data_IF_636088864032
#
_entry.id   IF_636088864032
#
_cell.length_a   1.000
_cell.length_b   1.000
_cell.length_c   1.000
_cell.angle_alpha   90.00
_cell.angle_beta   90.00
_cell.angle_gamma   90.00
#
_symmetry.space_group_name_H-M   'P 1'
#
loop_
_entity.id
_entity.type
_entity.pdbx_description
1 polymer ?
#
# COMPACT_ATOMS: atom_id res chain seq x y z
N UNK A 1 -20.14 -55.36 15.59
CA UNK A 1 -19.29 -55.29 14.94
C UNK A 1 -18.65 -53.79 15.03
N UNK A 2 -17.19 -53.83 15.32
CA UNK A 2 -16.55 -52.70 16.12
C UNK A 2 -15.43 -52.29 14.81
N UNK A 3 -15.53 -51.58 14.26
CA UNK A 3 -14.71 -50.90 13.29
C UNK A 3 -14.03 -49.88 13.84
N UNK A 4 -12.27 -50.24 13.83
CA UNK A 4 -11.37 -49.58 14.52
C UNK A 4 -10.94 -48.58 13.31
N UNK A 5 -10.77 -47.76 13.41
CA UNK A 5 -9.96 -46.63 12.90
C UNK A 5 -8.32 -46.83 13.15
N UNK A 6 -7.93 -47.21 12.06
CA UNK A 6 -6.21 -47.27 12.38
C UNK A 6 -5.75 -45.75 12.37
N UNK A 7 -5.24 -45.29 13.28
CA UNK A 7 -4.10 -43.15 12.85
C UNK A 7 -3.19 -43.90 12.13
N UNK A 8 -3.18 -43.61 10.85
CA UNK A 8 -1.73 -43.50 10.37
C UNK A 8 -0.83 -42.27 11.31
N UNK A 9 0.50 -43.30 11.42
CA UNK A 9 1.19 -42.37 12.47
C UNK A 9 2.06 -41.99 11.39
N UNK A 10 1.95 -40.50 10.71
CA UNK A 10 3.29 -40.27 9.92
C UNK A 10 4.68 -39.58 10.92
N UNK A 11 5.48 -40.25 11.02
CA UNK A 11 6.84 -40.03 11.87
C UNK A 11 7.57 -38.90 10.91
N UNK A 12 7.01 -37.64 10.23
CA UNK A 12 8.23 -36.42 10.11
C UNK A 12 8.93 -36.07 11.04
N UNK A 13 10.18 -36.87 11.45
CA UNK A 13 11.63 -35.97 12.13
C UNK A 13 11.40 -34.90 11.29
N UNK A 14 10.75 -33.76 12.21
CA UNK A 14 11.47 -32.44 12.20
C UNK A 14 13.07 -32.23 12.26
N UNK A 15 13.74 -32.18 10.54
CA UNK A 15 14.92 -31.68 10.79
C UNK A 15 15.19 -30.43 11.28
N UNK A 16 15.30 -29.92 13.04
CA UNK A 16 15.84 -28.85 13.34
C UNK A 16 17.00 -28.33 12.63
N UNK A 17 16.57 -27.39 11.59
CA UNK A 17 18.13 -27.24 10.78
C UNK A 17 18.67 -25.81 11.89
N UNK A 18 19.46 -26.06 12.12
CA UNK A 18 20.00 -25.05 13.06
C UNK A 18 19.84 -23.43 11.99
N UNK A 19 19.20 -22.05 13.01
CA UNK A 19 19.03 -20.93 11.82
C UNK A 19 20.49 -21.12 11.61
N UNK A 20 20.68 -20.12 10.35
CA UNK A 20 22.40 -19.60 9.67
C UNK A 20 23.18 -18.82 11.00
N UNK A 21 24.27 -19.27 11.28
CA UNK A 21 25.04 -18.74 12.18
C UNK A 21 24.95 -16.92 12.46
N UNK A 22 24.70 -16.09 11.36
CA UNK A 22 24.74 -14.94 10.86
C UNK A 22 23.45 -14.10 10.59
N UNK A 23 22.19 -14.61 11.26
CA UNK A 23 21.22 -12.88 11.54
C UNK A 23 21.87 -11.77 11.72
N UNK A 24 22.75 -11.26 11.93
CA UNK A 24 23.55 -10.12 12.53
C UNK A 24 24.78 -9.96 11.52
N UNK A 25 24.73 -9.76 10.11
CA UNK A 25 25.73 -9.45 9.27
C UNK A 25 25.96 -8.09 9.64
N UNK A 26 26.66 -7.43 10.34
CA UNK A 26 27.14 -5.81 10.29
C UNK A 26 28.60 -5.99 9.25
N UNK A 27 28.50 -6.42 8.47
CA UNK A 27 29.22 -6.43 7.13
C UNK A 27 28.92 -5.76 6.14
N UNK A 28 29.73 -4.84 5.05
CA UNK A 28 28.87 -4.37 3.98
C UNK A 28 28.67 -5.48 3.18
N UNK A 29 27.22 -5.04 2.74
CA UNK A 29 25.96 -5.23 2.15
C UNK A 29 26.69 -5.39 0.28
N UNK A 30 27.18 -6.68 -0.36
CA UNK A 30 27.83 -6.76 -1.51
C UNK A 30 26.75 -5.60 -2.51
N UNK A 31 27.35 -5.23 -3.64
CA UNK A 31 27.26 -4.37 -4.07
C UNK A 31 25.77 -5.41 -5.19
N UNK A 32 24.86 -4.65 -4.97
CA UNK A 32 23.62 -4.98 -5.54
C UNK A 32 22.69 -6.01 -5.59
N UNK A 33 23.21 -6.31 -3.97
CA UNK A 33 22.90 -7.28 -2.83
C UNK A 33 20.87 -6.69 -2.49
N UNK A 34 19.72 -7.44 -2.64
CA UNK A 34 18.57 -6.38 -2.00
C UNK A 34 18.30 -6.69 -0.66
N UNK A 35 17.90 -5.33 -0.22
CA UNK A 35 17.86 -5.82 1.89
C UNK A 35 16.41 -5.73 1.96
N UNK A 36 15.55 -6.28 3.22
CA UNK A 36 14.49 -5.71 3.22
C UNK A 36 13.99 -4.02 3.43
N UNK A 37 14.96 -3.09 3.74
CA UNK A 37 14.91 -2.07 3.64
C UNK A 37 14.61 -1.69 1.95
N UNK A 38 15.28 -2.38 0.92
CA UNK A 38 15.35 -1.55 -0.33
C UNK A 38 14.12 -2.54 -1.06
N UNK A 39 13.33 -3.43 -0.69
CA UNK A 39 12.08 -4.63 -0.69
C UNK A 39 11.07 -3.04 -0.21
N UNK A 40 11.00 -3.01 1.10
CA UNK A 40 10.04 -2.13 2.00
C UNK A 40 9.85 -1.02 0.74
N UNK A 41 11.13 -0.29 0.46
CA UNK A 41 10.98 1.15 -0.28
C UNK A 41 10.31 0.16 -1.49
N UNK A 42 10.91 -0.73 -2.16
CA UNK A 42 9.90 -1.11 -3.58
C UNK A 42 8.44 -1.10 -3.21
N UNK A 43 7.62 -2.08 -2.47
CA UNK A 43 6.74 -2.00 -2.03
C UNK A 43 5.87 -0.70 -1.38
N UNK A 44 6.86 0.07 -0.97
CA UNK A 44 6.18 1.83 -0.50
C UNK A 44 5.35 2.36 -2.30
N UNK A 45 6.58 1.85 -3.10
CA UNK A 45 6.33 2.70 -4.54
C UNK A 45 5.24 2.04 -4.85
N UNK A 46 4.67 0.38 -4.92
CA UNK A 46 3.73 -0.44 -5.39
C UNK A 46 2.48 -0.10 -4.74
N UNK A 47 2.80 -0.24 -3.25
CA UNK A 47 1.41 -0.23 -2.21
C UNK A 47 1.86 0.93 -1.49
N UNK A 48 1.56 1.90 -1.08
CA UNK A 48 2.00 3.31 -0.55
C UNK A 48 1.43 2.71 1.29
N UNK A 49 2.08 2.45 2.07
CA UNK A 49 1.54 2.18 3.70
C UNK A 49 0.59 2.75 4.32
N UNK A 50 0.71 4.18 3.80
CA UNK A 50 -0.19 5.53 3.95
C UNK A 50 -1.46 5.35 3.47
N UNK A 51 -1.51 4.77 2.84
CA UNK A 51 -3.23 4.54 1.73
C UNK A 51 -3.60 3.53 2.98
N UNK A 52 -3.17 2.16 3.60
CA UNK A 52 -4.36 1.37 4.30
C UNK A 52 -5.23 1.86 5.07
N UNK A 53 -6.11 1.10 5.35
CA UNK A 53 -6.99 1.35 6.41
C UNK A 53 -6.14 1.62 8.08
N UNK A 54 -6.65 2.50 8.67
CA UNK A 54 -6.78 2.69 9.79
C UNK A 54 -6.47 1.79 11.04
N UNK A 55 -7.38 1.24 10.66
CA UNK A 55 -7.89 -0.49 11.76
C UNK A 55 -6.79 -1.96 11.11
N UNK A 56 -5.72 -1.41 9.74
CA UNK A 56 -4.92 -2.16 9.34
C UNK A 56 -3.70 -3.19 9.67
N UNK A 57 -2.74 -3.84 9.49
CA UNK A 57 -1.25 -3.98 10.07
C UNK A 57 -0.32 -4.43 8.70
N UNK A 58 -0.40 -3.64 8.05
CA UNK A 58 0.45 -3.55 6.78
C UNK A 58 2.29 -3.13 7.05
N UNK A 59 2.77 -3.19 6.01
CA UNK A 59 4.11 -3.18 5.85
C UNK A 59 5.07 -4.19 6.16
N UNK A 60 6.23 -3.90 6.88
CA UNK A 60 7.20 -5.29 7.03
C UNK A 60 6.81 -5.83 8.36
N UNK A 61 6.11 -6.63 9.05
CA UNK A 61 6.19 -7.32 9.87
C UNK A 61 6.07 -8.10 11.07
N UNK A 62 7.25 -8.74 10.60
CA UNK A 62 8.76 -9.14 11.09
C UNK A 62 9.99 -9.06 10.23
N UNK A 63 11.50 -9.02 10.82
CA UNK A 63 12.86 -9.32 10.06
C UNK A 63 13.36 -7.32 10.38
N UNK A 64 14.74 -7.73 10.09
CA UNK A 64 15.14 -6.54 10.30
C UNK A 64 15.51 -6.27 9.07
N UNK A 65 15.82 -5.22 9.19
CA UNK A 65 15.68 -3.88 7.72
C UNK A 65 17.11 -3.99 6.90
N UNK A 66 18.33 -4.43 7.51
CA UNK A 66 19.54 -4.49 6.51
C UNK A 66 19.34 -6.37 6.48
N UNK A 67 18.42 -7.09 6.71
CA UNK A 67 18.64 -8.68 6.28
C UNK A 67 18.38 -8.70 4.84
N UNK A 68 19.27 -9.16 4.14
CA UNK A 68 19.65 -9.93 2.58
C UNK A 68 18.22 -10.51 2.36
N UNK A 69 18.02 -10.13 1.00
CA UNK A 69 16.58 -10.81 0.38
C UNK A 69 16.99 -10.88 -0.98
N UNK A 70 16.54 -12.30 -1.34
CA UNK A 70 16.79 -12.95 -2.80
C UNK A 70 16.01 -13.67 -3.21
N UNK A 71 15.35 -13.89 -2.23
CA UNK A 71 13.92 -15.26 -3.06
C UNK A 71 12.18 -14.76 -1.70
N UNK A 72 11.71 -13.86 -2.84
CA UNK A 72 10.12 -13.67 -2.09
C UNK A 72 9.33 -14.93 -2.69
N UNK A 73 8.01 -15.76 -1.71
CA UNK A 73 7.27 -16.02 -1.91
C UNK A 73 5.67 -15.35 -1.78
N UNK A 74 5.21 -15.05 -2.32
CA UNK A 74 4.05 -14.49 -2.89
C UNK A 74 2.46 -15.36 -2.76
N UNK A 75 1.76 -15.08 -1.43
CA UNK A 75 0.40 -15.68 -0.91
C UNK A 75 -0.18 -15.03 -0.55
N UNK A 76 -1.60 -15.42 -0.84
CA UNK A 76 -3.01 -14.97 0.01
C UNK A 76 -2.86 -14.90 1.63
N UNK A 77 -2.90 -15.78 2.01
CA UNK A 77 -2.92 -16.20 3.86
C UNK A 77 -1.29 -17.28 3.46
N UNK A 78 -0.66 -16.85 4.94
CA UNK A 78 -0.09 -17.81 5.61
C UNK A 78 -0.67 -18.67 6.23
N UNK A 79 -0.73 -20.28 5.51
CA UNK A 79 -1.82 -21.16 6.01
C UNK A 79 -0.35 -22.12 6.40
N UNK A 80 -0.72 -23.41 7.21
CA UNK A 80 0.19 -24.53 7.29
C UNK A 80 1.02 -24.90 5.97
N UNK A 81 0.45 -25.21 5.03
CA UNK A 81 1.10 -25.72 3.79
C UNK A 81 2.26 -24.62 3.06
N UNK A 82 1.56 -23.32 2.97
CA UNK A 82 2.16 -22.24 2.81
C UNK A 82 3.34 -21.98 3.87
N UNK A 83 3.38 -22.35 4.84
CA UNK A 83 4.46 -22.52 5.63
C UNK A 83 5.48 -23.42 5.35
N UNK A 84 5.29 -24.86 4.64
CA UNK A 84 5.84 -25.75 4.50
C UNK A 84 6.43 -25.28 3.62
N UNK A 85 5.96 -25.15 2.58
CA UNK A 85 6.07 -24.78 1.15
C UNK A 85 7.24 -23.18 1.47
N UNK A 86 7.48 -22.65 2.15
CA UNK A 86 8.31 -21.39 2.15
C UNK A 86 9.66 -21.77 2.84
N UNK A 87 9.49 -22.71 3.98
CA UNK A 87 10.44 -23.63 4.29
C UNK A 87 11.43 -24.66 3.20
N UNK A 88 10.60 -25.46 2.30
CA UNK A 88 11.16 -26.21 1.34
C UNK A 88 11.91 -25.37 0.29
N UNK A 89 11.01 -24.22 -0.04
CA UNK A 89 11.79 -23.71 -0.96
C UNK A 89 12.87 -22.78 -1.09
N UNK A 90 12.95 -22.48 0.31
CA UNK A 90 14.13 -21.55 1.27
C UNK A 90 13.95 -20.11 0.67
N UNK A 91 12.89 -19.62 1.05
CA UNK A 91 12.41 -18.20 0.67
C UNK A 91 13.16 -17.33 1.69
N UNK A 92 13.47 -16.21 1.59
CA UNK A 92 13.76 -15.14 2.58
C UNK A 92 13.05 -14.20 3.02
N UNK A 93 11.83 -14.03 2.45
CA UNK A 93 10.93 -13.31 3.31
C UNK A 93 8.94 -14.40 2.58
N UNK A 94 8.18 -14.01 3.36
CA UNK A 94 6.58 -14.39 2.32
C UNK A 94 6.09 -12.92 2.44
N UNK A 95 5.73 -12.51 1.60
CA UNK A 95 4.55 -10.99 0.64
C UNK A 95 3.61 -12.03 0.99
N UNK A 96 3.19 -12.13 2.29
CA UNK A 96 1.39 -12.22 1.97
C UNK A 96 0.32 -11.10 2.44
N UNK A 97 -0.99 -11.54 1.59
CA UNK A 97 -1.42 -10.30 0.74
C UNK A 97 -2.59 -9.85 2.31
N UNK A 98 -3.01 -10.61 3.24
CA UNK A 98 -3.71 -10.52 4.30
C UNK A 98 -2.37 -10.78 5.38
N UNK A 99 -2.33 -9.52 6.21
CA UNK A 99 -1.31 -9.65 7.38
C UNK A 99 -1.69 -11.03 8.35
N UNK A 100 -0.79 -11.85 8.66
CA UNK A 100 -0.95 -12.99 9.44
C UNK A 100 -0.79 -12.81 11.13
N UNK A 101 -0.36 -10.89 11.30
CA UNK A 101 -0.24 -10.40 12.24
C UNK A 101 -1.38 -9.45 12.63
N UNK A 102 -2.52 -9.23 12.57
CA UNK A 102 -3.66 -8.48 11.80
C UNK A 102 -4.17 -8.30 13.41
N UNK A 103 -4.18 -8.98 14.48
CA UNK A 103 -4.29 -7.68 15.74
C UNK A 103 -3.07 -7.79 17.12
N UNK A 104 -2.31 -6.81 17.80
CA UNK A 104 -1.77 -7.24 18.51
C UNK A 104 -1.44 -8.87 19.33
N UNK A 105 -0.58 -9.08 19.30
CA UNK A 105 -0.01 -10.90 19.88
C UNK A 105 0.51 -10.41 21.22
N UNK A 106 0.00 -11.09 22.57
CA UNK A 106 0.33 -11.18 23.59
C UNK A 106 1.72 -12.17 24.04
N UNK A 107 1.78 -13.09 22.62
CA UNK A 107 2.15 -14.52 23.23
C UNK A 107 3.11 -14.64 21.95
N UNK A 108 4.35 -15.00 21.83
CA UNK A 108 5.17 -15.68 20.51
C UNK A 108 5.05 -16.67 20.62
N UNK A 109 4.36 -17.28 20.66
CA UNK A 109 4.20 -19.18 20.26
C UNK A 109 4.21 -19.34 18.89
N UNK A 110 4.99 -20.61 18.55
CA UNK A 110 5.09 -21.64 16.89
C UNK A 110 4.63 -22.75 17.25
N UNK A 111 3.53 -23.11 17.87
CA UNK A 111 3.00 -24.34 18.27
C UNK A 111 1.65 -24.74 17.96
N UNK A 112 0.99 -23.44 16.98
CA UNK A 112 -0.23 -23.48 16.44
C UNK A 112 0.03 -23.65 15.05
N UNK A 113 -1.31 -23.83 14.68
CA UNK A 113 -2.06 -23.73 12.96
C UNK A 113 -2.38 -22.24 12.82
N UNK A 114 -2.53 -21.62 13.66
CA UNK A 114 -3.10 -20.03 13.25
C UNK A 114 -1.92 -18.91 12.56
N UNK A 115 -2.48 -17.90 11.42
CA UNK A 115 -1.43 -17.21 10.99
C UNK A 115 -0.32 -16.25 11.86
N UNK A 116 -0.54 -15.81 13.07
CA UNK A 116 0.67 -15.09 13.71
C UNK A 116 0.98 -16.38 14.38
N UNK A 117 1.14 -17.91 14.78
CA UNK A 117 2.11 -18.78 15.49
C UNK A 117 2.76 -18.95 14.25
N UNK A 118 2.30 -19.28 12.53
CA UNK A 118 2.85 -19.37 11.62
C UNK A 118 4.01 -18.48 11.41
N UNK A 119 3.50 -17.36 11.34
CA UNK A 119 4.59 -15.93 11.15
C UNK A 119 5.82 -16.25 12.18
N UNK A 120 5.56 -16.84 13.33
CA UNK A 120 6.38 -16.52 14.23
C UNK A 120 7.81 -17.63 13.59
N UNK A 121 6.92 -18.59 13.03
CA UNK A 121 7.56 -19.99 13.27
C UNK A 121 8.47 -19.62 12.06
N UNK A 122 8.29 -18.74 11.00
CA UNK A 122 8.96 -18.62 9.95
C UNK A 122 10.21 -17.28 10.64
N UNK A 123 9.70 -16.62 11.01
CA UNK A 123 10.77 -15.72 11.82
C UNK A 123 12.29 -16.60 12.74
N UNK A 124 11.48 -17.28 13.17
CA UNK A 124 12.63 -18.68 13.79
C UNK A 124 13.69 -19.18 12.43
N UNK A 125 12.96 -19.63 11.53
CA UNK A 125 14.13 -19.91 10.21
C UNK A 125 14.72 -18.84 9.26
N UNK A 126 14.30 -17.48 9.70
CA UNK A 126 14.72 -16.67 9.09
C UNK A 126 14.24 -16.25 8.06
N UNK A 127 12.93 -16.43 7.62
CA UNK A 127 12.15 -15.96 6.77
C UNK A 127 10.85 -15.23 7.68
N UNK A 128 10.79 -13.76 6.79
CA UNK A 128 10.65 -12.58 6.83
C UNK A 128 8.95 -12.56 6.67
N UNK A 129 8.01 -11.60 7.22
CA UNK A 129 7.01 -11.45 6.31
C UNK A 129 6.57 -10.16 6.12
N UNK A 130 6.15 -9.55 5.35
CA UNK A 130 5.52 -8.08 4.91
C UNK A 130 3.96 -8.89 4.35
N UNK A 131 3.13 -7.46 4.43
CA UNK A 131 1.94 -7.77 3.60
C UNK A 131 1.17 -6.16 3.36
N UNK A 132 0.88 -6.21 2.36
CA UNK A 132 0.30 -4.84 2.00
C UNK A 132 -1.01 -4.48 2.06
N UNK A 133 -1.81 -5.80 1.87
CA UNK A 133 -3.45 -5.87 2.18
C UNK A 133 -3.87 -4.39 2.34
N UNK A 134 -4.78 -3.57 2.53
CA UNK A 134 -5.89 -2.49 2.34
C UNK A 134 -4.87 -1.68 1.54
N UNK A 135 -3.81 -1.24 1.72
CA UNK A 135 -2.76 -0.29 0.65
C UNK A 135 -2.95 -0.78 -0.63
N UNK A 136 -2.49 -1.97 -0.84
CA UNK A 136 -2.77 -2.49 -2.17
C UNK A 136 -4.39 -2.61 -2.77
N UNK A 137 -4.98 -2.70 -1.98
CA UNK A 137 -6.71 -2.60 -2.49
C UNK A 137 -6.61 -1.13 -2.88
N UNK A 138 -6.49 -0.23 -2.25
CA UNK A 138 -6.46 1.36 -2.39
C UNK A 138 -6.01 2.04 -3.31
N UNK A 139 -4.29 1.04 -3.79
CA UNK A 139 -3.46 2.09 -4.94
C UNK A 139 -4.28 2.23 -5.91
N UNK A 140 -3.98 2.96 -6.87
CA UNK A 140 -4.21 3.14 -8.63
C UNK A 140 -3.39 1.66 -8.92
N UNK A 141 -4.02 1.27 -9.35
CA UNK A 141 -3.16 0.12 -10.23
C UNK A 141 -3.12 -1.26 -9.11
N UNK A 142 -3.24 -1.12 -8.18
CA UNK A 142 -3.87 -2.19 -7.76
C UNK A 142 -4.93 -3.31 -7.28
N UNK A 143 -5.42 -4.30 -6.33
CA UNK A 143 -6.17 -5.14 -6.20
C UNK A 143 -7.27 -5.14 -7.26
N UNK A 144 -8.11 -4.16 -7.03
CA UNK A 144 -9.33 -3.68 -7.90
C UNK A 144 -8.92 -3.09 -9.25
N UNK A 145 -8.07 -2.52 -9.65
CA UNK A 145 -7.78 -2.43 -10.77
C UNK A 145 -7.56 -3.63 -11.55
N UNK A 146 -6.71 -4.57 -10.93
CA UNK A 146 -5.99 -5.53 -11.28
C UNK A 146 -7.45 -6.61 -11.97
N UNK A 147 -8.34 -6.91 -10.78
CA UNK A 147 -9.47 -7.47 -10.93
C UNK A 147 -10.20 -6.79 -12.20
N UNK A 148 -10.51 -5.47 -12.47
CA UNK A 148 -10.89 -4.68 -13.32
C UNK A 148 -10.72 -5.32 -14.47
N UNK A 149 -9.21 -5.06 -14.36
CA UNK A 149 -8.67 -5.42 -16.18
C UNK A 149 -9.12 -7.21 -16.12
N UNK A 150 -8.79 -8.21 -15.14
CA UNK A 150 -8.90 -9.36 -15.82
C UNK A 150 -10.31 -9.62 -16.26
N UNK A 151 -11.10 -9.12 -15.68
CA UNK A 151 -12.50 -9.79 -15.93
C UNK A 151 -12.89 -8.21 -17.21
N UNK A 152 -11.95 -8.22 -18.08
CA UNK A 152 -12.26 -7.24 -18.90
C UNK A 152 -13.29 -5.75 -18.87
N UNK A 153 -13.35 -5.15 -17.60
CA UNK A 153 -13.77 -3.93 -17.61
C UNK A 153 -12.67 -2.77 -17.96
N UNK A 154 -13.31 -1.10 -18.12
CA UNK A 154 -12.73 -0.40 -17.94
C UNK A 154 -12.88 0.32 -16.60
N UNK A 155 -11.75 1.28 -15.92
CA UNK A 155 -11.75 1.54 -15.25
C UNK A 155 -12.09 3.04 -14.95
N UNK A 156 -13.21 3.66 -14.47
CA UNK A 156 -13.73 4.87 -14.64
C UNK A 156 -13.48 5.92 -13.63
N UNK A 157 -13.30 5.35 -12.28
CA UNK A 157 -12.50 6.28 -11.05
C UNK A 157 -12.97 5.50 -10.02
N UNK A 158 -12.69 5.45 -8.38
CA UNK A 158 -12.70 4.99 -7.26
C UNK A 158 -13.70 5.87 -6.65
N UNK A 159 -14.87 4.73 -5.74
CA UNK A 159 -16.02 5.22 -5.12
C UNK A 159 -16.08 5.77 -3.73
N UNK A 160 -14.94 5.42 -3.30
CA UNK A 160 -14.09 6.20 -2.06
C UNK A 160 -13.06 7.20 -2.62
N UNK A 161 -13.29 7.89 -1.96
CA UNK A 161 -12.18 8.94 -1.99
C UNK A 161 -11.81 9.00 -0.37
N UNK A 162 -10.50 8.36 -0.29
CA UNK A 162 -9.65 8.82 1.01
C UNK A 162 -8.90 10.46 0.28
N UNK A 163 -9.44 11.59 1.67
CA UNK A 163 -8.42 12.27 1.99
C UNK A 163 -7.14 11.98 1.69
N UNK A 164 -5.75 12.23 0.98
CA UNK A 164 -4.99 11.76 0.68
C UNK A 164 -3.97 12.00 2.18
N UNK A 165 -3.80 10.49 3.08
CA UNK A 165 -3.44 10.50 4.35
C UNK A 165 -1.51 11.01 3.85
N UNK A 166 -1.38 11.73 3.32
CA UNK A 166 -0.32 12.35 3.27
C UNK A 166 -0.47 13.99 3.62
N UNK A 167 -0.66 14.60 4.69
CA UNK A 167 -0.60 16.33 5.25
C UNK A 167 0.32 16.71 4.29
N UNK A 168 -0.48 17.30 3.27
CA UNK A 168 0.45 18.18 2.56
C UNK A 168 0.36 19.60 3.18
N UNK A 169 1.74 19.99 3.54
CA UNK A 169 2.26 21.20 4.21
C UNK A 169 2.80 22.20 3.11
N UNK A 170 2.48 23.06 3.21
CA UNK A 170 3.00 24.51 2.29
C UNK A 170 3.96 24.77 3.44
N UNK A 171 5.08 24.57 3.03
CA UNK A 171 6.20 26.22 3.26
C UNK A 171 6.37 27.39 2.66
N UNK A 172 6.05 28.50 3.42
CA UNK A 172 6.76 29.63 3.28
C UNK A 172 7.65 30.34 3.49
N UNK A 173 8.35 30.70 3.21
CA UNK A 173 9.91 31.49 3.45
C UNK A 173 9.88 32.66 2.92
N UNK A 174 10.99 33.42 3.94
CA UNK A 174 11.46 35.09 3.17
C UNK A 174 12.89 34.77 3.11
N UNK A 175 13.27 34.75 2.07
CA UNK A 175 14.80 34.72 1.75
C UNK A 175 14.77 35.79 1.19
N UNK A 176 16.54 36.33 1.48
CA UNK A 176 16.84 37.72 0.88
C UNK A 176 17.07 37.21 -0.57
N UNK A 177 17.12 38.00 -1.95
CA UNK A 177 17.40 37.71 -3.21
C UNK A 177 18.39 36.95 -3.62
N UNK A 178 19.59 37.23 -2.89
CA UNK A 178 21.10 36.85 -2.95
C UNK A 178 21.10 35.16 -2.86
N UNK A 179 20.07 34.73 -1.84
CA UNK A 179 20.12 32.66 -1.47
C UNK A 179 18.82 32.25 -1.80
N UNK A 180 18.03 32.78 -2.41
CA UNK A 180 16.72 32.05 -2.55
C UNK A 180 17.51 31.05 -3.25
N UNK A 181 17.85 31.10 -4.53
CA UNK A 181 18.08 29.55 -5.18
C UNK A 181 19.03 28.58 -4.44
N UNK A 182 19.87 29.16 -3.27
CA UNK A 182 20.50 27.91 -2.39
C UNK A 182 19.56 27.23 -1.61
N UNK A 183 18.75 28.25 -0.84
CA UNK A 183 17.58 27.77 -0.25
C UNK A 183 16.80 26.87 -0.62
N UNK A 184 15.85 27.17 -1.92
CA UNK A 184 15.45 26.36 -2.99
C UNK A 184 16.35 24.82 -2.91
N UNK A 185 17.23 24.80 -3.49
CA UNK A 185 17.94 23.55 -4.01
C UNK A 185 18.10 22.81 -2.44
N UNK A 186 18.11 23.68 -1.12
CA UNK A 186 18.62 22.64 -0.41
C UNK A 186 17.37 22.09 0.23
N UNK A 187 16.13 22.88 -0.07
CA UNK A 187 14.43 22.56 0.19
C UNK A 187 14.30 21.13 -0.60
N UNK A 188 14.58 21.22 -1.81
CA UNK A 188 14.19 20.24 -2.91
C UNK A 188 14.64 18.97 -2.71
N UNK A 189 16.21 19.05 -2.59
CA UNK A 189 16.54 17.82 -2.16
C UNK A 189 15.94 17.43 -0.63
N UNK A 190 16.01 18.07 -0.01
CA UNK A 190 14.98 17.58 1.23
C UNK A 190 13.74 16.55 1.09
N UNK A 191 13.27 16.86 -0.28
CA UNK A 191 12.04 16.29 -0.87
C UNK A 191 10.53 17.49 -1.05
N UNK A 192 11.23 18.74 -0.90
CA UNK A 192 9.93 19.27 -1.62
C UNK A 192 10.11 19.35 -2.48
N UNK A 193 8.58 20.51 -2.98
CA UNK A 193 8.22 20.89 -4.59
C UNK A 193 8.39 19.81 -5.56
N UNK A 194 7.61 18.89 -4.80
CA UNK A 194 7.06 17.13 -5.97
C UNK A 194 5.30 18.07 -6.13
N UNK A 195 5.10 17.66 -7.56
CA UNK A 195 3.78 18.14 -7.69
C UNK A 195 2.81 17.04 -8.81
N UNK A 196 1.80 16.96 -8.71
CA UNK A 196 1.03 15.87 -9.65
C UNK A 196 1.57 14.47 -9.08
N UNK A 197 0.31 14.05 -9.88
CA UNK A 197 0.16 12.10 -9.60
C UNK A 197 1.78 11.71 -10.09
N UNK A 198 2.73 10.66 -9.48
CA UNK A 198 3.80 10.06 -9.35
C UNK A 198 4.65 11.33 -9.08
N UNK A 199 4.82 12.22 -8.53
CA UNK A 199 5.73 13.73 -8.53
C UNK A 199 6.11 13.82 -9.78
N UNK A 200 5.35 13.95 -10.92
CA UNK A 200 5.75 13.99 -12.29
C UNK A 200 6.47 15.55 -12.48
N UNK A 201 6.33 16.41 -11.39
CA UNK A 201 6.96 17.43 -11.77
C UNK A 201 7.60 18.08 -10.70
N UNK A 202 8.68 18.14 -10.71
CA UNK A 202 9.85 18.35 -9.54
C UNK A 202 10.22 19.72 -9.23
N UNK A 203 11.07 20.19 -7.75
CA UNK A 203 11.12 21.89 -7.96
C UNK A 203 10.20 22.54 -7.86
N UNK A 204 9.10 22.44 -7.91
CA UNK A 204 7.66 23.14 -7.53
C UNK A 204 7.75 24.48 -6.66
N UNK A 205 8.25 25.57 -7.05
CA UNK A 205 7.82 26.90 -6.20
C UNK A 205 7.14 27.81 -6.68
N UNK A 206 6.65 28.59 -5.92
CA UNK A 206 5.77 29.97 -6.37
C UNK A 206 6.97 31.01 -5.58
N UNK A 207 7.08 32.31 -6.32
CA UNK A 207 8.44 33.40 -5.64
C UNK A 207 8.24 34.55 -5.99
N UNK A 208 7.38 35.68 -4.63
CA UNK A 208 7.23 36.66 -4.86
C UNK A 208 7.99 37.44 -4.42
N UNK A 209 8.01 38.46 -4.90
CA UNK A 209 9.46 39.98 -4.19
C UNK A 209 8.65 40.55 -3.40
N UNK A 210 9.43 40.86 -1.82
CA UNK A 210 8.04 41.86 -0.93
C UNK A 210 9.07 42.37 -0.50
N UNK A 211 9.02 43.15 0.57
CA UNK A 211 9.62 43.37 2.14
C UNK A 211 9.81 43.21 3.06
N UNK A 212 10.90 42.71 3.46
CA UNK A 212 10.86 42.10 5.51
C UNK A 212 11.22 43.29 6.52
N UNK A 213 10.95 43.24 7.35
CA UNK A 213 11.07 44.19 8.35
C UNK A 213 11.53 43.48 9.49
N UNK A 214 12.48 43.62 10.37
CA UNK A 214 13.11 43.37 11.85
C UNK A 214 13.99 43.97 12.23
N UNK A 215 13.77 43.82 13.21
CA UNK A 215 14.64 45.17 14.43
C UNK A 215 15.34 43.56 15.30
N UNK A 216 16.14 43.74 15.37
CA UNK A 216 17.04 42.94 16.59
C UNK A 216 17.18 43.34 17.70
N UNK A 217 17.83 42.94 18.83
CA UNK A 217 18.22 43.39 20.04
C UNK A 217 19.72 43.17 19.94
N UNK A 218 20.61 43.91 20.86
CA UNK A 218 22.32 44.15 20.91
C UNK A 218 22.79 42.99 21.18
N UNK A 219 22.04 42.05 21.41
CA UNK A 219 22.81 40.62 21.26
C UNK A 219 22.97 39.57 19.57
N UNK A 220 21.77 40.22 19.09
CA UNK A 220 21.61 39.49 17.52
C UNK A 220 22.99 40.02 17.20
N UNK A 221 23.29 38.92 15.51
CA UNK A 221 23.94 39.01 14.76
C UNK A 221 23.22 39.36 13.49
N UNK A 222 22.57 40.07 12.87
CA UNK A 222 21.71 40.16 11.44
C UNK A 222 22.36 39.84 10.51
N UNK A 223 22.63 38.76 9.33
CA UNK A 223 23.28 39.09 8.13
C UNK A 223 23.03 40.24 7.49
N UNK A 224 21.92 40.93 7.39
CA UNK A 224 21.71 42.13 6.94
C UNK A 224 21.21 43.16 7.62
N UNK A 225 22.26 44.46 7.72
CA UNK A 225 21.80 45.12 8.72
C UNK A 225 22.19 45.61 9.98
N UNK A 226 22.04 46.46 11.37
CA UNK A 226 22.67 46.73 12.18
C UNK A 226 21.91 45.87 13.75
N UNK A 227 22.17 45.15 14.67
CA UNK A 227 21.72 45.27 15.90
C UNK A 227 20.85 45.69 16.89
N UNK A 228 19.62 46.46 16.80
CA UNK A 228 19.20 47.47 17.19
C UNK A 228 18.66 48.21 16.52
N UNK A 229 19.04 48.04 15.37
CA UNK A 229 18.47 49.26 14.28
C UNK A 229 16.71 48.64 13.05
N UNK A 230 15.75 49.31 13.39
CA UNK A 230 14.81 48.59 12.53
C UNK A 230 15.20 48.63 11.02
N UNK A 231 15.38 47.23 10.40
CA UNK A 231 15.63 47.36 8.86
C UNK A 231 14.05 47.12 8.11
N UNK A 232 14.65 47.57 6.54
CA UNK A 232 13.49 47.10 5.84
C UNK A 232 15.18 45.88 4.96
N UNK A 233 14.28 44.86 4.32
CA UNK A 233 14.93 44.12 3.24
C UNK A 233 14.45 43.91 2.44
N UNK A 234 15.00 43.99 0.79
CA UNK A 234 14.17 42.99 0.02
C UNK A 234 14.37 41.89 -0.21
N UNK A 235 13.06 40.97 0.31
CA UNK A 235 13.29 39.66 0.44
C UNK A 235 12.26 38.96 -0.57
N UNK A 236 12.09 37.77 -0.88
CA UNK A 236 11.50 36.68 -1.79
C UNK A 236 10.76 36.11 -1.02
N UNK A 237 9.72 36.32 -1.18
CA UNK A 237 8.62 35.19 -0.63
C UNK A 237 8.57 34.03 -0.89
N UNK A 238 9.35 32.90 -0.76
CA UNK A 238 9.36 31.37 -1.28
C UNK A 238 8.50 30.60 -0.54
N UNK A 239 7.78 30.46 -1.38
CA UNK A 239 6.42 28.98 -1.50
C UNK A 239 6.46 27.74 -2.16
N UNK A 240 6.65 26.36 -1.25
CA UNK A 240 6.78 25.24 -1.98
C UNK A 240 5.55 24.48 -1.39
N UNK A 241 5.38 23.19 -1.84
CA UNK A 241 4.68 21.90 -1.22
C UNK A 241 5.39 21.02 -0.48
N UNK A 242 5.35 20.48 0.29
CA UNK A 242 6.02 19.23 0.81
C UNK A 242 5.20 18.15 1.58
N UNK A 243 5.44 16.95 1.53
CA UNK A 243 4.47 15.91 2.46
C UNK A 243 5.17 16.44 3.84
N UNK A 244 3.67 16.20 4.52
CA UNK A 244 4.17 16.49 6.02
C UNK A 244 4.99 15.72 6.96
N UNK A 245 5.20 14.61 6.99
CA UNK A 245 6.07 13.32 7.17
C UNK A 245 7.91 13.95 6.89
N UNK A 246 8.12 14.73 5.87
CA UNK A 246 8.63 15.28 5.64
C UNK A 246 9.67 16.71 6.66
N UNK A 247 8.48 17.28 6.89
CA UNK A 247 8.89 18.58 7.19
C UNK A 247 10.02 18.98 8.42
N UNK A 248 10.89 17.94 9.09
CA UNK A 248 11.48 18.31 10.09
C UNK A 248 12.95 18.14 9.29
N UNK A 249 12.78 17.39 8.46
CA UNK A 249 14.03 16.98 7.04
C UNK A 249 13.99 18.19 6.12
N UNK A 250 13.19 18.89 5.83
CA UNK A 250 12.83 20.07 4.95
C UNK A 250 13.16 21.30 6.05
N UNK A 251 12.66 21.26 6.86
CA UNK A 251 13.47 22.81 7.81
C UNK A 251 14.47 22.83 8.26
N UNK A 252 14.74 21.62 8.35
CA UNK A 252 16.53 21.32 8.94
C UNK A 252 17.36 22.51 7.54
N UNK A 253 17.12 21.95 6.33
CA UNK A 253 17.11 22.05 5.33
C UNK A 253 16.96 23.80 4.87
N UNK A 254 16.00 23.96 5.38
CA UNK A 254 15.92 25.63 5.27
C UNK A 254 17.16 26.24 6.06
N UNK A 255 17.19 25.63 7.38
CA UNK A 255 17.90 26.16 8.26
C UNK A 255 19.24 26.35 7.82
N UNK A 256 19.88 25.75 7.67
CA UNK A 256 21.36 24.88 7.09
C UNK A 256 21.49 25.73 5.93
N UNK A 257 20.63 25.98 5.03
CA UNK A 257 20.96 27.01 3.95
C UNK A 257 20.49 28.90 4.24
N UNK A 258 19.59 28.79 5.14
CA UNK A 258 19.55 30.48 5.29
C UNK A 258 19.92 31.10 5.70
N UNK A 259 20.63 32.86 5.06
CA UNK A 259 21.88 33.80 5.78
C UNK A 259 21.09 33.96 7.00
N UNK A 260 20.48 33.94 7.39
CA UNK A 260 19.41 34.39 9.01
C UNK A 260 19.71 33.49 10.06
N UNK A 261 20.24 34.10 11.09
CA UNK A 261 20.73 32.79 12.37
C UNK A 261 18.85 32.37 12.36
N UNK A 262 17.99 33.20 12.79
CA UNK A 262 16.48 33.19 12.98
C UNK A 262 15.57 33.27 11.97
N UNK A 263 15.40 32.15 10.68
CA UNK A 263 14.53 32.58 9.36
C UNK A 263 13.35 32.63 9.93
N UNK A 264 12.28 33.40 9.42
CA UNK A 264 10.98 33.25 9.24
C UNK A 264 10.71 31.66 8.22
N UNK A 265 9.78 31.30 8.62
CA UNK A 265 8.91 30.59 7.88
C UNK A 265 7.37 30.18 8.56
N UNK A 266 6.52 30.01 7.58
CA UNK A 266 5.40 28.97 8.08
C UNK A 266 5.40 27.80 7.15
N UNK A 267 4.61 26.61 8.14
CA UNK A 267 4.24 25.72 7.86
C UNK A 267 2.75 25.59 8.04
N UNK A 268 1.88 25.82 7.26
CA UNK A 268 0.49 25.82 6.14
C UNK A 268 -0.36 24.21 5.90
N UNK A 269 -1.36 23.90 7.30
CA UNK A 269 -1.93 22.89 6.22
C UNK A 269 -2.76 23.00 5.13
N UNK A 270 -2.76 22.29 4.23
CA UNK A 270 -3.06 22.11 3.11
C UNK A 270 -4.58 20.87 2.82
N UNK A 271 -5.59 21.63 2.34
CA UNK A 271 -6.77 20.95 1.86
C UNK A 271 -6.62 20.30 0.50
N UNK A 272 -5.80 19.45 0.59
CA UNK A 272 -5.58 19.11 -1.42
C UNK A 272 -6.56 18.35 -1.54
N UNK A 273 -7.73 18.34 -2.80
CA UNK A 273 -8.84 17.41 -2.96
C UNK A 273 -8.06 16.16 -3.30
N UNK A 274 -9.30 15.19 -2.45
CA UNK A 274 -8.76 13.81 -2.59
C UNK A 274 -8.35 13.50 -4.14
N UNK A 275 -7.33 12.42 -3.97
CA UNK A 275 -6.59 11.73 -4.95
C UNK A 275 -7.88 10.45 -5.56
N UNK A 276 -7.85 10.76 -6.51
CA UNK A 276 -9.18 9.61 -7.26
C UNK A 276 -8.04 7.82 -6.36
N UNK A 277 -8.10 7.78 -5.30
CA UNK A 277 -7.18 6.43 -4.67
C UNK A 277 -8.83 5.87 -3.63
N UNK A 278 -8.75 5.04 -3.15
CA UNK A 278 -9.51 4.52 -2.29
C UNK A 278 -10.14 3.25 -2.38
N UNK A 279 -10.49 2.36 -1.47
CA UNK A 279 -11.47 1.40 -1.59
C UNK A 279 -12.35 1.32 -2.66
N UNK A 280 -12.04 0.40 -3.11
CA UNK A 280 -13.19 -0.11 -4.73
C UNK A 280 -13.20 0.81 -5.95
N UNK A 281 -13.39 0.64 -7.60
CA UNK A 281 -13.49 1.02 -8.47
C UNK A 281 -14.84 1.43 -9.13
N UNK A 282 -14.86 2.01 -9.62
CA UNK A 282 -16.09 2.38 -10.66
C UNK A 282 -15.34 1.57 -11.96
N UNK A 283 -16.27 0.73 -13.13
CA UNK A 283 -15.58 0.52 -14.01
C UNK A 283 -17.06 0.09 -14.44
N UNK A 284 -16.70 -0.07 -16.49
CA UNK A 284 -17.65 -0.26 -17.41
C UNK A 284 -17.12 -1.30 -17.81
N UNK A 285 -18.08 -2.11 -18.65
CA UNK A 285 -17.93 -3.17 -19.62
C UNK A 285 -18.11 -2.64 -20.89
N UNK A 286 -17.37 -2.72 -21.52
CA UNK A 286 -17.22 -2.86 -23.43
C UNK A 286 -18.68 -2.28 -23.96
N UNK A 287 -19.75 -3.61 -23.39
CA UNK A 287 -20.64 -3.98 -24.50
C UNK A 287 -21.36 -4.64 -23.02
N UNK A 288 -23.10 -3.55 -22.94
CA UNK A 288 -23.89 -4.12 -21.87
C UNK A 288 -24.33 -5.79 -21.97
N UNK A 289 -24.15 -6.61 -21.10
CA UNK A 289 -24.15 -8.07 -20.93
C UNK A 289 -24.92 -8.47 -20.36
N UNK A 290 -25.57 -10.05 -20.38
CA UNK A 290 -26.82 -10.04 -19.62
C UNK A 290 -26.24 -10.28 -17.62
N UNK A 291 -26.67 -10.21 -16.67
CA UNK A 291 -25.83 -10.64 -15.20
C UNK A 291 -24.91 -12.02 -15.40
N UNK A 292 -26.00 -13.00 -15.71
CA UNK A 292 -25.76 -14.28 -15.44
C UNK A 292 -24.84 -14.70 -17.00
N UNK A 293 -24.39 -13.74 -17.83
CA UNK A 293 -23.10 -13.60 -18.92
C UNK A 293 -22.34 -13.55 -18.73
N UNK A 294 -21.91 -12.28 -17.84
CA UNK A 294 -21.00 -11.57 -17.12
C UNK A 294 -20.38 -12.43 -15.89
N UNK A 295 -21.14 -13.05 -14.64
CA UNK A 295 -20.85 -13.71 -13.87
C UNK A 295 -20.05 -15.03 -14.77
N UNK A 296 -20.70 -15.60 -15.97
CA UNK A 296 -19.95 -16.67 -16.28
C UNK A 296 -18.68 -16.34 -17.23
N UNK A 297 -18.96 -14.98 -17.49
CA UNK A 297 -17.43 -14.38 -18.15
C UNK A 297 -16.50 -14.39 -16.86
N UNK A 298 -16.31 -13.66 -15.68
CA UNK A 298 -15.70 -14.00 -14.57
C UNK A 298 -15.12 -15.00 -14.58
N UNK A 299 -16.34 -16.20 -14.16
CA UNK A 299 -15.91 -17.73 -13.88
C UNK A 299 -14.73 -17.84 -14.74
N UNK A 300 -14.61 -18.04 -16.34
CA UNK A 300 -14.11 -18.28 -16.72
C UNK A 300 -12.63 -17.83 -17.20
N UNK A 301 -12.37 -16.54 -17.39
CA UNK A 301 -11.46 -15.33 -17.06
C UNK A 301 -10.42 -15.84 -15.69
N UNK A 302 -11.09 -15.97 -14.72
CA UNK A 302 -10.42 -16.30 -13.17
C UNK A 302 -10.33 -17.77 -12.94
N UNK A 303 -10.42 -18.36 -13.90
CA UNK A 303 -10.40 -19.95 -13.42
C UNK A 303 -11.35 -20.27 -12.36
N UNK A 304 -12.21 -20.37 -12.36
CA UNK A 304 -12.72 -20.83 -11.08
C UNK A 304 -14.09 -22.06 -10.92
N UNK A 305 -14.29 -22.31 -9.87
CA UNK A 305 -15.17 -23.10 -9.90
C UNK A 305 -16.70 -23.24 -9.85
N UNK A 306 -17.19 -22.15 -9.46
CA UNK A 306 -17.97 -21.55 -9.08
C UNK A 306 -18.09 -20.08 -8.88
N UNK A 307 -19.40 -19.52 -9.47
CA UNK A 307 -19.81 -17.92 -8.96
C UNK A 307 -20.98 -18.15 -8.66
N UNK A 308 -21.38 -17.28 -7.92
CA UNK A 308 -23.05 -17.05 -7.86
C UNK A 308 -23.36 -15.45 -8.22
N UNK A 309 -24.56 -15.31 -8.07
CA UNK A 309 -25.35 -14.40 -8.39
C UNK A 309 -26.25 -13.78 -7.61
N UNK A 310 -26.37 -12.50 -7.49
CA UNK A 310 -27.74 -12.12 -6.54
C UNK A 310 -28.35 -11.70 -7.29
N UNK A 311 -29.73 -11.11 -7.95
CA UNK A 311 -31.02 -10.31 -8.84
C UNK A 311 -30.83 -11.25 -10.07
N UNK A 312 -31.30 -10.31 -10.47
CA UNK A 312 -32.51 -11.29 -11.84
C UNK A 312 -31.22 -11.65 -13.11
N UNK A 313 -30.98 -12.92 -13.23
CA UNK A 313 -29.79 -13.01 -14.46
C UNK A 313 -30.23 -12.68 -16.04
N UNK A 314 -30.93 -12.40 -16.17
CA UNK A 314 -31.38 -11.46 -17.34
C UNK A 314 -30.93 -10.09 -17.60
N UNK A 315 -31.29 -9.39 -16.13
CA UNK A 315 -30.36 -8.02 -16.28
C UNK A 315 -29.36 -7.46 -16.71
N UNK A 316 -29.50 -6.37 -17.90
CA UNK A 316 -28.52 -5.80 -18.19
C UNK A 316 -27.51 -4.88 -17.16
N UNK A 317 -26.07 -5.58 -17.61
CA UNK A 317 -24.94 -5.07 -16.86
C UNK A 317 -24.04 -4.49 -17.64
N UNK A 318 -23.77 -3.03 -17.34
CA UNK A 318 -22.93 -1.90 -17.94
C UNK A 318 -21.76 -1.39 -16.98
N UNK A 319 -22.57 -1.01 -16.28
CA UNK A 319 -21.72 -0.16 -15.26
C UNK A 319 -21.69 -1.04 -14.03
N UNK A 320 -19.76 -0.70 -13.47
CA UNK A 320 -19.61 -1.74 -12.34
C UNK A 320 -19.18 -0.95 -10.65
N UNK A 321 -19.48 -1.24 -10.18
CA UNK A 321 -18.88 -1.50 -8.77
C UNK A 321 -18.16 -2.56 -8.06
N UNK A 322 -16.63 -2.55 -7.88
CA UNK A 322 -15.78 -3.50 -7.85
C UNK A 322 -15.16 -3.29 -6.12
N UNK A 323 -14.87 -4.45 -5.76
CA UNK A 323 -14.83 -4.83 -4.39
C UNK A 323 -14.04 -5.91 -4.27
N UNK A 324 -12.65 -6.19 -4.44
CA UNK A 324 -12.19 -7.55 -3.96
C UNK A 324 -12.45 -7.79 -2.92
N UNK A 325 -12.24 -8.90 -2.12
CA UNK A 325 -12.21 -9.71 -0.99
C UNK A 325 -13.94 -9.16 -0.68
N UNK A 326 -14.15 -8.84 0.43
CA UNK A 326 -15.74 -8.39 0.82
C UNK A 326 -15.93 -6.77 0.82
N UNK A 327 -17.01 -6.65 -0.05
CA UNK A 327 -17.62 -5.31 -0.14
C UNK A 327 -18.54 -4.74 0.69
N UNK A 328 -18.79 -5.89 1.54
CA UNK A 328 -20.18 -5.15 2.01
C UNK A 328 -21.01 -4.58 1.83
N UNK A 329 -21.02 -3.12 2.38
CA UNK A 329 -22.29 -2.08 2.15
C UNK A 329 -21.19 -1.02 1.61
N UNK A 330 -19.95 -1.35 1.82
CA UNK A 330 -19.27 -0.30 0.46
C UNK A 330 -19.47 1.03 -0.63
N UNK A 331 -20.09 -0.45 -1.29
CA UNK A 331 -20.82 0.65 -3.14
C UNK A 331 -22.02 0.97 -2.29
N UNK A 332 -22.77 0.47 -1.56
CA UNK A 332 -23.95 1.06 -1.02
C UNK A 332 -24.04 2.03 -0.99
N UNK A 333 -23.19 3.03 0.12
CA UNK A 333 -23.50 3.35 0.91
C UNK A 333 -22.70 4.74 0.77
N UNK A 334 -21.22 4.66 -0.04
CA UNK A 334 -20.18 5.42 -0.62
C UNK A 334 -20.45 5.72 -2.15
N UNK A 335 -21.50 5.55 -2.92
CA UNK A 335 -21.96 5.58 -4.43
C UNK A 335 -22.02 7.00 -4.44
N UNK A 336 -20.94 7.95 -5.34
CA UNK A 336 -21.59 9.37 -6.34
C UNK A 336 -22.11 8.89 -7.50
N UNK A 337 -21.95 7.36 -8.17
CA UNK A 337 -22.73 7.61 -9.44
C UNK A 337 -23.33 5.75 -9.67
N UNK A 338 -24.40 6.22 -10.13
CA UNK A 338 -25.03 4.69 -10.48
C UNK A 338 -24.34 3.85 -11.34
N UNK A 339 -24.30 2.93 -10.12
CA UNK A 339 -23.83 1.52 -11.03
C UNK A 339 -25.32 0.26 -11.39
N UNK A 340 -24.58 -0.62 -12.28
CA UNK A 340 -25.37 -2.07 -12.62
C UNK A 340 -25.60 -3.00 -11.45
N UNK A 341 -24.32 -3.20 -11.36
CA UNK A 341 -23.94 -4.69 -10.82
C UNK A 341 -22.97 -4.47 -9.93
N UNK A 342 -22.24 -5.21 -8.77
CA UNK A 342 -21.54 -5.22 -7.75
C UNK A 342 -20.18 -6.03 -8.01
N UNK A 343 -19.39 -6.26 -8.57
CA UNK A 343 -18.34 -7.79 -8.54
C UNK A 343 -17.57 -7.54 -7.11
N UNK A 344 -17.32 -8.40 -6.40
CA UNK A 344 -16.68 -8.64 -5.14
C UNK A 344 -16.44 -10.07 -5.06
N UNK A 345 -16.13 -10.54 -4.11
CA UNK A 345 -15.68 -11.82 -3.68
C UNK A 345 -16.42 -12.71 -2.92
N UNK A 346 -16.84 -12.00 -1.68
CA UNK A 346 -18.23 -12.04 -0.84
C UNK A 346 -19.13 -11.31 -0.17
N UNK A 347 -20.16 -11.41 0.34
CA UNK A 347 -21.06 -10.85 1.14
C UNK A 347 -22.01 -11.21 2.07
N UNK A 348 -22.18 -11.33 3.01
CA UNK A 348 -23.37 -11.27 4.02
C UNK A 348 -24.81 -11.84 3.77
N UNK A 349 -25.64 -12.32 3.70
CA UNK A 349 -26.73 -12.41 3.46
C UNK A 349 -27.41 -11.07 3.52
N UNK A 350 -27.70 -10.11 4.95
CA UNK A 350 -28.61 -9.09 4.98
C UNK A 350 -27.75 -8.45 3.85
N UNK A 351 -26.64 -8.85 3.70
CA UNK A 351 -25.84 -7.25 2.11
C UNK A 351 -26.31 -7.38 1.11
N UNK A 352 -26.42 -9.07 0.82
CA UNK A 352 -27.23 -9.43 -0.61
C UNK A 352 -28.42 -9.02 -0.47
N UNK A 353 -29.49 -8.93 0.70
CA UNK A 353 -30.65 -8.61 0.67
C UNK A 353 -30.84 -6.96 0.46
N UNK A 354 -30.00 -6.38 0.82
CA UNK A 354 -30.03 -4.50 0.66
C UNK A 354 -29.56 -4.65 -0.71
N UNK A 355 -28.44 -4.95 -1.88
CA UNK A 355 -28.24 -5.24 -2.45
C UNK A 355 -29.92 -5.37 -3.94
N UNK A 356 -30.29 -6.54 -3.61
CA UNK A 356 -31.44 -6.77 -4.12
C UNK A 356 -33.05 -6.11 -3.96
N UNK A 357 -33.16 -5.51 -2.67
CA UNK A 357 -33.53 -4.55 -2.54
C UNK A 357 -33.59 -2.84 -3.61
N UNK A 358 -32.21 -2.68 -3.45
CA UNK A 358 -31.79 -1.70 -4.16
C UNK A 358 -31.41 -1.80 -5.86
N UNK A 359 -32.52 -3.11 -5.76
CA UNK A 359 -32.61 -2.76 -7.87
C UNK A 359 -30.85 -3.03 -8.84
N UNK A 360 -29.60 -3.72 -7.37
CA UNK A 360 -28.78 -3.77 -8.05
C UNK A 360 -28.09 -5.12 -8.03
N UNK A 361 -27.48 -5.97 -9.43
CA UNK A 361 -27.22 -7.32 -9.38
C UNK A 361 -25.67 -7.70 -8.57
N UNK A 362 -25.70 -8.37 -8.39
CA UNK A 362 -24.34 -8.92 -7.65
C UNK A 362 -23.70 -10.00 -8.54
N UNK A 363 -22.09 -10.03 -8.30
CA UNK A 363 -21.47 -11.19 -8.98
C UNK A 363 -20.62 -11.35 -7.86
N UNK A 364 -20.61 -12.55 -6.84
CA UNK A 364 -19.86 -12.98 -5.82
C UNK A 364 -18.60 -14.23 -6.50
N UNK A 365 -17.62 -14.06 -6.49
CA UNK A 365 -16.36 -14.75 -6.75
C UNK A 365 -15.84 -15.90 -6.16
N UNK A 366 -15.73 -15.35 -4.73
CA UNK A 366 -15.07 -15.75 -3.78
C UNK A 366 -13.96 -15.17 -3.18
N UNK A 367 -13.70 -14.98 -1.81
CA UNK A 367 -13.10 -14.28 -1.02
C UNK A 367 -11.45 -14.00 -1.86
N UNK A 368 -10.38 -14.69 -1.43
CA UNK A 368 -9.61 -14.87 -2.27
C UNK A 368 -9.37 -14.81 -3.51
N UNK A 369 -10.33 -15.60 -4.36
CA UNK A 369 -10.34 -15.35 -5.05
C UNK A 369 -10.30 -14.26 -6.17
N UNK A 370 -11.37 -13.53 -5.83
CA UNK A 370 -11.21 -11.93 -6.00
C UNK A 370 -9.87 -10.90 -6.02
N UNK A 371 -9.27 -11.31 -5.04
CA UNK A 371 -7.97 -11.29 -4.84
C UNK A 371 -6.73 -11.59 -5.16
N UNK A 372 -6.72 -13.05 -5.74
CA UNK A 372 -5.58 -13.81 -5.96
C UNK A 372 -4.98 -13.32 -7.76
N UNK A 373 -5.56 -12.56 -8.29
CA UNK A 373 -4.99 -11.85 -9.75
C UNK A 373 -3.84 -11.02 -9.44
N UNK A 374 -4.04 -10.28 -8.17
CA UNK A 374 -3.26 -8.96 -7.75
C UNK A 374 -1.50 -9.54 -7.67
N UNK A 375 -1.69 -10.88 -7.02
CA UNK A 375 -0.36 -11.44 -6.46
C UNK A 375 1.08 -11.64 -7.68
N UNK A 376 0.57 -11.73 -9.14
CA UNK A 376 1.09 -12.13 -10.45
C UNK A 376 1.93 -10.60 -10.63
N UNK A 377 0.76 -9.20 -10.31
CA UNK A 377 1.37 -8.21 -10.99
C UNK A 377 2.12 -7.45 -10.26
N UNK A 378 2.15 -7.93 -8.90
CA UNK A 378 3.15 -7.49 -7.65
C UNK A 378 4.43 -8.38 -7.86
N UNK A 379 4.66 -9.68 -7.91
CA UNK A 379 5.71 -10.31 -8.69
C UNK A 379 6.21 -9.47 -9.91
N UNK A 380 5.35 -9.21 -11.02
CA UNK A 380 5.66 -8.75 -12.03
C UNK A 380 6.53 -6.93 -11.64
N UNK A 381 5.88 -6.55 -11.13
CA UNK A 381 6.43 -4.92 -10.51
C UNK A 381 7.94 -4.70 -9.66
N UNK A 382 7.89 -5.89 -8.97
CA UNK A 382 8.97 -6.01 -8.14
C UNK A 382 10.25 -6.51 -8.81
N UNK A 383 9.98 -7.35 -9.34
CA UNK A 383 10.70 -7.84 -10.66
C UNK A 383 11.87 -7.08 -11.23
N UNK A 384 10.50 -5.72 -11.95
CA UNK A 384 10.80 -4.48 -12.39
C UNK A 384 11.76 -3.70 -11.63
N UNK A 385 11.05 -3.49 -10.22
CA UNK A 385 11.99 -2.31 -8.87
C UNK A 385 13.52 -3.33 -8.99
N UNK A 386 13.50 -4.35 -8.46
CA UNK A 386 14.56 -5.40 -8.14
C UNK A 386 15.46 -6.29 -8.98
N UNK A 387 15.85 -6.73 -9.81
CA UNK A 387 16.08 -7.21 -11.09
C UNK A 387 16.27 -8.75 -10.64
N UNK A 388 17.23 -8.27 -9.61
CA UNK A 388 17.92 -9.66 -8.70
C UNK A 388 17.07 -10.26 -7.70
N UNK A 389 15.96 -9.83 -7.93
CA UNK A 389 15.02 -10.46 -6.60
C UNK A 389 14.01 -11.77 -7.33
N UNK A 390 13.95 -13.00 -6.90
CA UNK A 390 13.33 -14.19 -7.30
C UNK A 390 12.57 -13.41 -7.06
N UNK A 391 10.94 -13.84 -7.90
CA UNK A 391 9.53 -13.49 -6.64
C UNK A 391 9.19 -14.38 -7.53
N UNK A 392 8.55 -15.58 -6.42
CA UNK A 392 7.47 -17.06 -6.90
C UNK A 392 6.24 -16.60 -6.41
N UNK A 393 4.78 -16.43 -7.12
CA UNK A 393 3.47 -17.32 -6.49
C UNK A 393 3.52 -18.57 -6.13
N UNK A 394 3.04 -18.87 -4.50
CA UNK A 394 2.71 -20.00 -3.90
C UNK A 394 1.69 -20.84 -4.70
N UNK A 395 2.20 -22.16 -4.66
CA UNK A 395 1.40 -23.10 -5.28
C UNK A 395 0.45 -23.58 -4.60
N UNK A 396 1.00 -24.36 -3.24
CA UNK A 396 -0.31 -24.42 -1.88
C UNK A 396 -0.79 -23.67 -1.13
N UNK A 397 -1.03 -22.02 -1.80
CA UNK A 397 -1.74 -21.09 -1.38
C UNK A 397 -3.37 -21.22 -2.14
N UNK A 398 -4.16 -22.16 -1.61
CA UNK A 398 -5.65 -22.23 -2.24
C UNK A 398 -6.59 -21.92 -1.18
N UNK A 399 -7.89 -21.11 -1.99
CA UNK A 399 -9.01 -21.27 -1.69
C UNK A 399 -9.60 -21.87 -0.99
N UNK A 400 -9.80 -22.01 0.92
CA UNK A 400 -10.30 -23.05 1.65
C UNK A 400 -11.87 -23.44 0.93
N UNK A 401 -12.76 -22.55 0.52
CA UNK A 401 -13.94 -23.13 0.01
C UNK A 401 -13.94 -23.98 -1.53
N UNK A 402 -14.43 -25.02 -1.12
CA UNK A 402 -14.24 -25.98 -2.22
C UNK A 402 -15.41 -26.37 -2.80
N UNK A 403 -16.19 -26.37 -4.06
CA UNK A 403 -17.69 -26.90 -4.33
C UNK A 403 -17.24 -28.17 -5.06
N UNK A 404 -18.65 -28.49 -4.16
CA UNK A 404 -19.37 -30.07 -4.38
C UNK A 404 -20.03 -30.35 -5.10
#
# INVERSE_FOLDING_TARGET
MTTRFTKATSNSQLVVRHPPKNIWMTGRVAKGAVTLADFSAAMERIAPTHLAEEWDNVGLLSGHRSSLVKKVLLAIDITPVVHDEAIRLGVDLVLSYHPPIFKPIRHLRIDGDEPPALAIALASYGIWTYSPHTALDTVQGGTNDVLAQRVGAQVTGSFSHYPAKGEYLKLVAFVPESHVEEVADAVFAAGAGHIGQKAKYTRCSFRHPGTGTFQGDASTNPAVGMAGVFEKVPEIRFETILPAELAGEVINALRGAHPYEEPAFDLLKMVTPPEEVGLGRYAALPKAEKLAAFARRCKAELKLDTVQIVGEPGRAVKTLALVAGSAGRLPLDNAKKAYDCVLTGELKHHEMLAYQAAGIGVVLLGHSASERPVLGYVAQRLKAALPTLETMVSQADRDPVVAV
#
